data_IF_333041801312
#
_entry.id   IF_333041801312
#
_cell.length_a   1.000
_cell.length_b   1.000
_cell.length_c   1.000
_cell.angle_alpha   90.00
_cell.angle_beta   90.00
_cell.angle_gamma   90.00
#
_symmetry.space_group_name_H-M   'P 1'
#
loop_
_entity.id
_entity.type
_entity.pdbx_description
1 polymer ?
#
# COMPACT_ATOMS: atom_id res chain seq x y z
N UNK A 1 -10.45 -24.44 20.18
CA UNK A 1 -9.53 -23.59 20.42
C UNK A 1 -9.04 -23.09 21.87
N UNK A 2 -7.70 -23.88 21.60
CA UNK A 2 -7.04 -23.52 22.79
C UNK A 2 -7.05 -21.90 23.62
N UNK A 3 -7.77 -21.66 24.29
CA UNK A 3 -7.43 -20.29 24.80
C UNK A 3 -6.52 -20.12 25.92
N UNK A 4 -5.00 -21.26 25.90
CA UNK A 4 -3.94 -20.82 26.44
C UNK A 4 -2.96 -20.11 25.58
N UNK A 5 -3.52 -20.05 24.28
CA UNK A 5 -2.50 -19.74 23.03
C UNK A 5 -2.67 -18.11 23.00
N UNK A 6 -3.90 -17.70 23.68
CA UNK A 6 -4.51 -16.36 23.71
C UNK A 6 -3.93 -15.46 24.37
N UNK A 7 -3.85 -16.63 25.47
CA UNK A 7 -3.37 -15.66 27.06
C UNK A 7 -1.68 -15.13 26.76
N UNK A 8 -0.82 -15.38 25.83
CA UNK A 8 0.50 -15.65 25.62
C UNK A 8 0.50 -14.26 24.54
N UNK A 9 -0.15 -13.96 23.50
CA UNK A 9 0.14 -13.10 22.49
C UNK A 9 -0.85 -11.63 22.89
N UNK A 10 -0.44 -10.45 23.37
CA UNK A 10 -0.78 -9.37 23.23
C UNK A 10 -1.23 -9.11 22.05
N UNK A 11 -2.04 -7.99 22.44
CA UNK A 11 -3.10 -6.98 21.54
C UNK A 11 -1.91 -6.02 20.27
N UNK A 12 -1.10 -5.64 20.88
CA UNK A 12 -0.16 -4.74 20.90
C UNK A 12 1.61 -4.83 21.64
N UNK A 13 2.27 -4.47 20.84
CA UNK A 13 3.36 -4.85 21.36
C UNK A 13 4.49 -3.65 20.71
N UNK A 14 5.42 -2.85 21.47
CA UNK A 14 6.44 -1.99 20.61
C UNK A 14 6.07 -0.69 20.29
N UNK A 15 4.80 -0.42 20.24
CA UNK A 15 4.36 1.10 20.09
C UNK A 15 5.45 1.83 20.03
N UNK A 16 5.83 2.13 21.50
CA UNK A 16 6.60 3.28 21.71
C UNK A 16 8.40 3.05 21.00
N UNK A 17 8.39 2.64 20.12
CA UNK A 17 9.92 2.00 19.30
C UNK A 17 9.28 2.46 18.10
N UNK A 18 8.11 2.98 17.35
CA UNK A 18 7.94 3.83 16.10
C UNK A 18 8.51 5.34 16.01
N UNK A 19 9.79 5.09 16.53
CA UNK A 19 10.23 6.38 17.03
C UNK A 19 10.36 7.68 16.01
N UNK A 20 10.80 7.47 14.39
CA UNK A 20 10.31 8.26 13.39
C UNK A 20 9.12 8.85 13.09
N UNK A 21 8.20 7.60 12.90
CA UNK A 21 6.87 7.93 12.82
C UNK A 21 6.21 9.29 13.67
N UNK A 22 6.75 8.80 15.04
CA UNK A 22 6.50 9.70 16.44
C UNK A 22 6.96 11.00 15.58
N UNK A 23 8.17 11.34 15.63
CA UNK A 23 8.99 12.22 15.71
C UNK A 23 8.37 12.94 14.28
N UNK A 24 7.89 12.41 13.13
CA UNK A 24 7.34 12.71 12.09
C UNK A 24 5.96 13.93 12.55
N UNK A 25 5.20 13.03 13.26
CA UNK A 25 3.95 13.25 13.80
C UNK A 25 4.04 14.44 14.88
N UNK A 26 4.70 14.57 15.84
CA UNK A 26 5.34 15.67 16.85
C UNK A 26 5.87 17.26 15.62
N UNK A 27 6.48 16.68 14.51
CA UNK A 27 7.11 18.09 13.77
C UNK A 27 5.75 18.77 13.04
N UNK A 28 4.56 17.66 12.37
CA UNK A 28 3.46 18.08 11.98
C UNK A 28 2.51 18.99 12.91
N UNK A 29 2.82 18.28 14.13
CA UNK A 29 1.69 18.71 15.17
C UNK A 29 1.79 20.20 15.78
N UNK A 30 3.38 20.72 15.65
CA UNK A 30 4.04 21.72 15.81
C UNK A 30 4.39 22.95 14.74
N UNK A 31 3.34 22.94 13.38
CA UNK A 31 3.65 23.63 12.67
C UNK A 31 4.83 23.51 12.24
N UNK A 32 5.66 22.59 11.78
CA UNK A 32 7.15 22.06 10.91
C UNK A 32 6.80 22.66 9.45
N UNK A 33 7.71 22.66 8.78
CA UNK A 33 6.96 22.62 7.27
C UNK A 33 8.89 21.73 6.49
N UNK A 34 8.20 21.52 5.55
CA UNK A 34 9.09 21.15 4.34
C UNK A 34 9.10 19.62 5.08
N UNK A 35 10.47 18.74 4.33
CA UNK A 35 10.30 17.30 4.57
C UNK A 35 10.30 16.77 5.57
N UNK A 36 11.25 17.37 6.54
CA UNK A 36 11.47 16.72 7.94
C UNK A 36 10.37 17.09 8.52
N UNK A 37 9.42 18.03 7.81
CA UNK A 37 7.78 17.13 8.94
C UNK A 37 6.76 16.59 7.55
N UNK A 38 7.59 15.67 7.50
CA UNK A 38 6.36 14.72 6.28
C UNK A 38 6.41 13.51 7.03
N UNK A 39 5.01 12.64 6.92
CA UNK A 39 5.05 11.45 7.37
C UNK A 39 5.08 10.19 6.00
N UNK A 40 5.68 9.85 5.62
CA UNK A 40 5.24 9.06 4.37
C UNK A 40 5.21 7.43 5.00
N UNK A 41 3.63 7.02 4.53
CA UNK A 41 3.30 5.62 4.91
C UNK A 41 3.07 4.76 3.96
N UNK A 42 3.86 3.96 3.31
CA UNK A 42 3.29 2.68 2.85
C UNK A 42 2.48 1.45 3.42
N UNK A 43 1.41 1.28 3.29
CA UNK A 43 0.89 0.25 3.73
C UNK A 43 0.35 -0.98 2.89
N UNK A 44 1.58 -1.80 3.01
CA UNK A 44 1.69 -3.34 2.51
C UNK A 44 0.61 -4.17 2.93
N UNK A 45 0.07 -5.49 2.04
CA UNK A 45 -1.05 -5.87 2.35
C UNK A 45 -1.14 -7.24 1.31
N UNK A 46 -2.41 -7.79 1.47
CA UNK A 46 -3.93 -8.27 0.46
C UNK A 46 -4.76 -7.42 0.22
N UNK A 47 -6.04 -8.47 0.16
CA UNK A 47 -6.97 -7.30 -0.51
C UNK A 47 -7.38 -6.40 0.51
N UNK A 48 -7.28 -6.87 1.72
CA UNK A 48 -7.60 -5.47 3.31
C UNK A 48 -7.06 -4.23 2.84
N UNK A 49 -5.44 -4.28 2.07
CA UNK A 49 -4.92 -2.81 1.61
C UNK A 49 -5.53 -2.61 0.55
N UNK A 50 -5.87 -3.76 -0.83
CA UNK A 50 -6.03 -3.50 -1.97
C UNK A 50 -7.34 -2.68 -2.18
N UNK A 51 -7.94 -3.20 -1.58
CA UNK A 51 -9.51 -1.96 -1.17
C UNK A 51 -9.17 -0.92 -0.37
N UNK A 52 -9.13 0.34 -0.92
CA UNK A 52 -9.18 1.05 0.00
C UNK A 52 -10.33 1.96 0.93
N UNK A 53 -11.46 1.73 0.32
CA UNK A 53 -12.73 1.76 1.26
C UNK A 53 -12.79 0.87 2.33
N UNK A 54 -12.47 -0.23 2.66
CA UNK A 54 -11.91 -0.77 4.24
C UNK A 54 -10.98 -0.22 4.81
N UNK A 55 -9.82 0.24 4.70
CA UNK A 55 -9.25 1.22 6.13
C UNK A 55 -8.22 2.12 5.52
N UNK A 56 -7.23 1.79 4.17
CA UNK A 56 -6.02 2.73 3.92
C UNK A 56 -6.96 4.37 3.42
N UNK A 57 -7.69 3.86 3.03
CA UNK A 57 -7.91 5.65 2.11
C UNK A 57 -8.73 6.33 4.09
N UNK A 58 -9.76 5.69 4.83
CA UNK A 58 -10.20 6.24 5.74
C UNK A 58 -8.63 6.66 6.99
N UNK A 59 -7.58 5.86 7.05
CA UNK A 59 -6.64 6.33 7.82
C UNK A 59 -5.81 7.33 7.42
N UNK A 60 -5.93 7.55 6.14
CA UNK A 60 -4.89 8.60 5.20
C UNK A 60 -6.12 9.41 5.16
N UNK A 61 -7.14 9.71 5.41
CA UNK A 61 -7.97 11.11 5.24
C UNK A 61 -7.69 11.72 6.71
N UNK A 62 -8.12 10.08 7.67
CA UNK A 62 -8.26 10.69 9.84
C UNK A 62 -6.61 11.40 9.98
N UNK A 63 -5.58 11.51 9.02
CA UNK A 63 -4.64 11.78 9.49
C UNK A 63 -4.44 13.31 8.67
N UNK A 64 -4.95 13.15 7.70
CA UNK A 64 -5.36 14.70 6.57
C UNK A 64 -6.32 15.44 7.33
N UNK A 65 -6.96 15.06 8.27
CA UNK A 65 -8.02 15.67 9.09
C UNK A 65 -7.04 16.20 10.27
N UNK A 66 -5.91 15.50 10.65
CA UNK A 66 -5.70 15.70 12.20
C UNK A 66 -4.56 16.99 12.11
N UNK A 67 -3.43 16.78 10.84
CA UNK A 67 -2.31 17.32 10.81
C UNK A 67 -2.18 18.48 9.64
N UNK A 68 -3.59 18.77 8.80
CA UNK A 68 -3.59 19.36 7.92
C UNK A 68 -4.64 20.49 7.51
N UNK A 69 -5.01 20.77 9.11
CA UNK A 69 -5.97 22.03 9.39
C UNK A 69 -7.30 22.17 8.47
N UNK A 70 -7.68 20.45 8.75
CA UNK A 70 -9.14 20.71 8.21
C UNK A 70 -9.45 20.92 6.33
N UNK A 71 -8.68 21.18 5.93
CA UNK A 71 -8.75 21.22 3.98
C UNK A 71 -8.01 20.36 3.40
N UNK A 72 -8.78 18.84 3.38
CA UNK A 72 -8.25 18.00 2.31
C UNK A 72 -9.49 18.70 1.26
N UNK A 73 -8.77 19.19 -0.10
CA UNK A 73 -9.46 18.69 -1.34
C UNK A 73 -9.35 17.08 -1.22
N UNK A 74 -10.38 16.37 -1.21
CA UNK A 74 -10.57 15.39 -0.85
C UNK A 74 -9.80 14.01 -2.00
N UNK A 75 -10.07 14.98 -3.38
CA UNK A 75 -10.17 14.17 -4.26
C UNK A 75 -8.81 14.16 -5.00
N UNK A 76 -7.81 14.81 -4.39
CA UNK A 76 -6.64 14.88 -4.75
C UNK A 76 -5.12 15.03 -4.04
N UNK A 77 -5.66 14.48 -2.42
CA UNK A 77 -4.92 14.33 -1.41
C UNK A 77 -3.71 16.03 -1.52
N UNK A 78 -3.75 15.88 -0.02
CA UNK A 78 -3.41 17.65 0.76
C UNK A 78 -1.87 17.56 -0.25
N UNK A 79 -0.72 16.68 0.02
CA UNK A 79 0.48 16.17 -0.74
C UNK A 79 0.53 15.67 -1.96
N UNK A 80 -0.58 15.03 -2.55
CA UNK A 80 -0.05 13.42 -3.84
C UNK A 80 -1.01 13.14 -3.57
N UNK A 81 -1.25 12.17 -4.89
CA UNK A 81 -1.66 10.70 -4.71
C UNK A 81 -1.22 9.46 -4.25
N UNK A 82 0.14 9.88 -3.90
CA UNK A 82 0.92 9.30 -3.57
C UNK A 82 1.22 7.66 -4.37
N UNK A 83 1.39 6.71 -4.67
CA UNK A 83 1.58 5.56 -5.49
C UNK A 83 0.36 5.19 -6.13
N UNK A 84 0.88 5.45 -7.34
CA UNK A 84 -0.82 4.84 -8.35
C UNK A 84 -0.54 3.51 -8.79
N UNK A 85 -1.19 2.59 -8.95
CA UNK A 85 -0.51 1.14 -9.10
C UNK A 85 -1.34 1.09 -10.85
N UNK A 86 -0.98 0.28 -11.38
CA UNK A 86 -1.04 0.26 -12.78
C UNK A 86 -1.79 -0.96 -12.67
N UNK A 87 -1.49 -1.98 -11.65
CA UNK A 87 -1.96 -3.72 -12.02
C UNK A 87 -2.64 -3.63 -11.64
N UNK A 88 -3.65 -4.82 -12.64
CA UNK A 88 -5.13 -5.01 -12.91
C UNK A 88 -5.66 -4.19 -13.56
N UNK A 89 -5.38 -3.06 -14.41
CA UNK A 89 -6.03 -1.93 -15.04
C UNK A 89 -6.87 -2.39 -16.49
N UNK A 90 -6.56 -3.73 -16.54
CA UNK A 90 -6.42 -4.62 -17.98
C UNK A 90 -7.85 -5.24 -17.67
N UNK A 91 -8.29 -5.53 -16.01
CA UNK A 91 -9.82 -6.14 -15.72
C UNK A 91 -10.69 -5.17 -15.25
N UNK A 92 -12.11 -5.46 -14.95
CA UNK A 92 -12.81 -4.89 -14.55
C UNK A 92 -13.59 -4.97 -12.68
N UNK A 93 -12.55 -6.15 -11.85
CA UNK A 93 -12.76 -6.33 -10.73
C UNK A 93 -11.58 -5.50 -9.98
N UNK A 94 -10.68 -5.50 -10.68
CA UNK A 94 -9.07 -5.11 -10.21
C UNK A 94 -9.60 -3.43 -9.38
N UNK A 95 -7.95 -3.19 -8.67
CA UNK A 95 -8.34 -2.14 -7.53
C UNK A 95 -7.21 -1.57 -7.87
N UNK A 96 -6.40 -1.20 -8.98
CA UNK A 96 -5.90 -0.27 -9.44
C UNK A 96 -5.80 1.18 -8.99
N UNK A 97 -4.83 1.63 -9.06
CA UNK A 97 -4.97 3.42 -8.93
C UNK A 97 -4.65 3.18 -7.34
N UNK A 98 -4.78 5.10 -6.88
CA UNK A 98 -4.16 5.37 -5.92
C UNK A 98 -4.83 4.88 -4.62
N UNK A 99 -4.04 5.33 -3.42
CA UNK A 99 -5.36 5.56 -2.16
C UNK A 99 -6.09 6.60 -1.91
N UNK A 100 -6.50 7.76 -2.70
CA UNK A 100 -7.31 8.58 -3.42
C UNK A 100 -8.24 8.23 -4.38
N UNK A 101 -8.01 7.90 -5.21
CA UNK A 101 -8.84 7.56 -6.67
C UNK A 101 -8.07 6.05 -7.17
N UNK A 102 -9.29 5.08 -6.42
CA UNK A 102 -9.28 3.72 -6.86
C UNK A 102 -9.57 3.81 -7.99
N UNK A 103 -8.84 2.30 -8.89
CA UNK A 103 -9.43 2.33 -10.31
C UNK A 103 -9.76 3.36 -11.38
N UNK A 104 -8.47 4.08 -10.62
CA UNK A 104 -8.48 5.25 -11.33
C UNK A 104 -8.12 4.98 -12.83
N UNK A 105 -7.07 3.81 -13.21
CA UNK A 105 -6.20 4.05 -14.03
C UNK A 105 -7.63 2.94 -15.48
N UNK A 106 -7.34 3.47 -16.77
CA UNK A 106 -8.12 2.24 -17.81
C UNK A 106 -6.83 2.02 -18.44
N UNK A 107 -6.98 0.93 -18.93
CA UNK A 107 -6.15 0.51 -20.14
C UNK A 107 -6.67 0.12 -21.16
N UNK A 108 -5.86 -0.17 -22.36
CA UNK A 108 -6.13 -0.61 -23.60
C UNK A 108 -4.47 -1.57 -24.36
N UNK A 109 -4.90 -2.76 -24.87
CA UNK A 109 -3.80 -3.46 -24.96
C UNK A 109 -2.73 -3.62 -23.97
N UNK A 110 -3.07 -3.68 -22.59
CA UNK A 110 -2.04 -4.03 -21.84
C UNK A 110 -2.87 -5.64 -21.13
N UNK A 111 -1.95 -6.13 -20.48
CA UNK A 111 -2.13 -7.35 -19.84
C UNK A 111 -1.29 -7.34 -18.13
N UNK A 112 -2.57 -7.30 -17.11
CA UNK A 112 -1.76 -7.16 -15.87
C UNK A 112 -1.62 -8.94 -15.26
N UNK A 113 -0.72 -8.54 -13.87
CA UNK A 113 -1.01 -9.59 -13.02
C UNK A 113 -0.92 -8.56 -11.80
N UNK A 114 -1.53 -9.29 -10.73
CA UNK A 114 -1.98 -8.72 -9.28
C UNK A 114 -0.25 -9.13 -8.74
N UNK A 115 0.11 -9.99 -8.90
CA UNK A 115 1.57 -10.23 -7.97
C UNK A 115 2.89 -11.16 -8.50
N UNK A 116 2.85 -10.54 -9.92
CA UNK A 116 3.52 -10.79 -10.87
C UNK A 116 4.97 -10.17 -10.90
N UNK A 117 4.95 -8.87 -10.59
CA UNK A 117 5.68 -7.67 -10.79
C UNK A 117 6.59 -7.35 -9.33
N UNK A 118 7.59 -6.78 -10.07
CA UNK A 118 8.94 -6.60 -8.58
C UNK A 118 8.25 -5.17 -8.22
N UNK A 119 7.15 -4.41 -8.42
CA UNK A 119 6.87 -3.20 -8.04
C UNK A 119 6.66 -3.32 -6.92
N UNK A 120 6.21 -1.81 -5.93
CA UNK A 120 6.13 -1.67 -4.57
C UNK A 120 4.92 -2.56 -4.38
N UNK A 121 3.86 -2.86 -4.51
CA UNK A 121 2.93 -3.66 -4.80
C UNK A 121 2.63 -4.69 -5.40
N UNK A 122 3.79 -5.27 -5.88
CA UNK A 122 4.19 -6.56 -6.74
C UNK A 122 3.12 -6.83 -7.99
N UNK A 123 2.10 -5.90 -8.43
CA UNK A 123 2.00 -5.93 -9.99
C UNK A 123 2.49 -5.81 -11.19
N UNK A 124 2.22 -6.27 -12.11
CA UNK A 124 2.94 -5.37 -13.52
C UNK A 124 1.66 -5.22 -14.50
N UNK A 125 2.01 -4.15 -15.49
CA UNK A 125 1.25 -3.72 -16.52
C UNK A 125 2.26 -4.52 -18.05
N UNK A 126 1.97 -5.37 -18.99
CA UNK A 126 2.88 -5.25 -19.73
C UNK A 126 1.77 -5.63 -21.56
N UNK A 127 2.61 -4.65 -22.22
CA UNK A 127 2.40 -4.67 -23.68
C UNK A 127 3.55 -4.92 -24.16
N UNK A 128 3.27 -5.42 -25.56
CA UNK A 128 3.85 -5.49 -26.77
C UNK A 128 3.18 -4.60 -28.23
N UNK A 129 2.01 -4.40 -28.05
CA UNK A 129 1.21 -3.85 -29.13
C UNK A 129 1.25 -2.55 -29.19
N UNK A 130 1.44 -1.88 -30.52
CA UNK A 130 1.90 -0.68 -30.63
C UNK A 130 0.61 0.64 -30.28
N UNK A 131 0.51 1.28 -29.77
CA UNK A 131 -0.71 2.08 -29.30
C UNK A 131 -1.89 1.51 -28.43
N UNK A 132 -1.19 0.24 -27.57
CA UNK A 132 -1.60 0.28 -26.44
C UNK A 132 -1.73 1.15 -25.35
N UNK A 133 -2.41 1.77 -24.62
CA UNK A 133 -2.78 2.77 -23.55
C UNK A 133 -3.13 2.17 -22.21
N UNK A 134 -2.56 3.26 -21.03
CA UNK A 134 -2.39 3.16 -20.07
C UNK A 134 -2.81 4.45 -19.83
N UNK A 135 -3.80 5.20 -19.24
CA UNK A 135 -5.08 6.35 -18.98
C UNK A 135 -5.61 6.86 -17.47
N UNK A 136 -5.49 7.98 -17.17
CA UNK A 136 -6.19 8.39 -15.63
C UNK A 136 -6.45 9.68 -16.26
N UNK A 137 -7.39 9.97 -14.85
CA UNK A 137 -7.52 11.66 -15.06
C UNK A 137 -7.08 12.25 -13.48
N UNK A 138 -6.64 13.53 -13.98
CA UNK A 138 -5.46 13.99 -12.71
C UNK A 138 -5.63 15.48 -12.91
N UNK A 139 -5.80 15.86 -11.39
CA UNK A 139 -5.63 17.56 -11.30
C UNK A 139 -4.30 18.04 -11.57
N UNK A 140 -3.57 18.62 -12.43
CA UNK A 140 -2.57 19.13 -12.83
C UNK A 140 -1.94 20.46 -12.15
N UNK A 141 -3.10 20.88 -11.92
CA UNK A 141 -2.87 22.57 -11.28
C UNK A 141 -2.17 22.42 -9.80
N UNK A 142 -2.04 21.43 -9.17
CA UNK A 142 -1.42 21.30 -8.19
C UNK A 142 0.40 21.13 -7.78
N UNK A 143 1.01 21.03 -9.52
CA UNK A 143 2.13 21.05 -9.42
C UNK A 143 3.04 20.00 -8.76
N UNK A 144 2.23 18.84 -8.80
CA UNK A 144 3.01 17.58 -8.32
C UNK A 144 4.38 17.09 -8.83
N UNK A 145 4.99 16.46 -8.95
CA UNK A 145 5.81 15.64 -9.54
C UNK A 145 5.61 13.97 -9.65
N UNK A 146 6.14 13.61 -10.81
CA UNK A 146 5.85 12.62 -11.51
C UNK A 146 6.88 11.69 -11.52
N UNK A 147 6.62 10.45 -11.09
CA UNK A 147 8.15 9.82 -11.13
C UNK A 147 7.39 8.20 -11.77
N UNK A 148 7.55 7.87 -12.98
CA UNK A 148 7.07 6.37 -13.43
C UNK A 148 8.13 5.41 -13.26
N UNK A 149 7.59 4.52 -12.95
CA UNK A 149 8.35 2.99 -12.65
C UNK A 149 7.96 2.23 -13.97
N UNK A 150 9.20 1.96 -14.31
CA UNK A 150 9.34 1.15 -15.66
C UNK A 150 10.00 -0.09 -15.85
N UNK A 151 10.51 -1.13 -16.65
CA UNK A 151 11.43 -1.32 -16.88
C UNK A 151 12.50 -1.25 -18.10
N UNK A 152 13.58 -0.56 -17.76
CA UNK A 152 14.71 -0.96 -18.55
C UNK A 152 15.28 -2.06 -19.42
N UNK A 153 15.91 -1.63 -20.35
CA UNK A 153 16.04 -2.29 -21.27
C UNK A 153 14.99 -3.15 -22.40
N UNK A 154 13.96 -2.56 -22.37
CA UNK A 154 12.47 -3.11 -22.71
C UNK A 154 12.36 -2.47 -24.08
N UNK A 155 11.49 -1.54 -24.39
CA UNK A 155 10.65 -0.70 -25.46
C UNK A 155 10.51 0.75 -25.14
N UNK A 156 9.78 1.13 -26.49
CA UNK A 156 9.57 2.60 -26.36
C UNK A 156 8.30 3.00 -25.92
N UNK A 157 8.01 4.07 -25.24
CA UNK A 157 7.11 4.63 -24.92
C UNK A 157 6.68 6.05 -25.17
N UNK A 158 5.18 6.76 -25.57
CA UNK A 158 5.26 8.23 -24.83
C UNK A 158 4.09 8.13 -24.19
N UNK A 159 4.24 10.04 -23.55
CA UNK A 159 3.04 10.17 -22.49
C UNK A 159 2.53 11.25 -22.87
N UNK A 160 1.05 12.13 -22.60
CA UNK A 160 0.72 13.32 -22.73
C UNK A 160 -0.37 13.79 -21.62
N UNK A 161 0.43 14.57 -21.21
CA UNK A 161 -1.05 14.95 -20.16
C UNK A 161 -1.97 16.16 -20.66
N UNK A 162 -3.28 16.34 -20.53
CA UNK A 162 -3.86 17.02 -21.06
C UNK A 162 -2.92 19.01 -20.42
N UNK A 163 -2.91 19.54 -21.40
CA UNK A 163 -2.47 20.95 -21.61
C UNK A 163 -0.47 20.93 -22.38
N UNK A 164 -0.13 19.50 -22.38
CA UNK A 164 1.06 19.60 -23.59
C UNK A 164 0.64 19.61 -24.89
N UNK A 165 1.16 20.21 -25.61
CA UNK A 165 1.40 20.41 -27.12
C UNK A 165 0.84 18.86 -28.28
N UNK A 166 2.89 18.40 -27.56
CA UNK A 166 2.86 17.19 -27.75
C UNK A 166 3.35 15.99 -26.65
N UNK A 167 3.46 15.03 -27.27
CA UNK A 167 3.65 13.90 -26.37
C UNK A 167 5.40 13.55 -26.48
N UNK A 168 5.45 13.63 -25.22
CA UNK A 168 7.32 13.31 -24.95
C UNK A 168 7.07 11.67 -24.57
N UNK A 169 8.56 11.00 -25.63
CA UNK A 169 8.81 9.97 -26.22
C UNK A 169 9.71 9.73 -24.72
N UNK A 170 10.06 8.43 -24.35
CA UNK A 170 10.94 7.77 -23.29
C UNK A 170 11.46 6.43 -24.00
N UNK A 171 12.70 5.96 -24.60
CA UNK A 171 12.84 5.01 -25.02
C UNK A 171 13.67 4.20 -23.89
N UNK A 172 12.43 3.17 -23.08
CA UNK A 172 13.15 2.48 -22.13
C UNK A 172 14.56 1.22 -22.53
N UNK A 173 14.26 1.08 -23.14
CA UNK A 173 15.86 0.19 -24.18
C UNK A 173 16.19 0.55 -23.97
N UNK A 174 17.23 1.49 -24.38
CA UNK A 174 18.34 3.13 -23.66
C UNK A 174 18.91 2.48 -22.68
N UNK A 175 17.78 2.68 -21.40
CA UNK A 175 18.08 2.83 -19.91
C UNK A 175 18.90 1.39 -19.43
N UNK A 176 19.39 1.46 -18.08
CA UNK A 176 19.98 0.26 -18.11
C UNK A 176 18.69 -1.17 -17.91
N UNK A 177 19.10 -1.97 -17.66
CA UNK A 177 17.83 -3.17 -17.39
C UNK A 177 17.46 -2.92 -15.78
N UNK A 178 16.23 -3.32 -15.70
CA UNK A 178 15.24 -3.42 -14.40
C UNK A 178 15.06 -2.65 -14.32
N UNK A 179 14.25 -2.26 -12.96
CA UNK A 179 12.89 -1.17 -12.97
C UNK A 179 14.09 0.15 -12.55
N UNK A 180 13.54 1.29 -13.03
CA UNK A 180 13.80 2.64 -13.39
C UNK A 180 13.09 3.70 -13.05
N UNK A 181 13.66 4.19 -12.04
CA UNK A 181 12.54 5.68 -11.66
C UNK A 181 12.78 6.97 -12.34
N UNK A 182 11.66 6.81 -13.39
CA UNK A 182 11.91 8.41 -14.31
C UNK A 182 11.21 9.58 -13.67
N UNK A 183 11.71 10.42 -13.75
CA UNK A 183 11.18 11.69 -13.51
C UNK A 183 10.52 12.51 -14.67
N UNK A 184 9.19 12.83 -15.05
CA UNK A 184 8.68 13.27 -15.75
C UNK A 184 8.60 15.04 -15.36
N UNK A 185 9.36 15.91 -15.90
CA UNK A 185 9.71 17.09 -15.67
C UNK A 185 8.86 17.49 -16.85
N UNK A 186 8.08 17.74 -17.75
CA UNK A 186 7.48 18.36 -18.94
C UNK A 186 5.72 18.39 -18.47
N UNK A 187 5.35 17.37 -17.20
CA UNK A 187 3.93 18.09 -17.27
C UNK A 187 3.26 19.27 -16.49
N UNK A 188 2.30 20.15 -17.49
CA UNK A 188 1.81 20.76 -17.55
C UNK A 188 1.03 21.64 -16.23
N UNK A 189 0.93 22.67 -15.11
CA UNK A 189 0.51 22.66 -14.03
C UNK A 189 -0.90 23.19 -13.62
N UNK A 190 -1.10 23.54 -15.32
CA UNK A 190 -2.40 24.55 -15.38
C UNK A 190 -3.42 24.43 -15.67
N UNK A 191 -3.79 22.50 -15.67
CA UNK A 191 -5.16 22.18 -16.17
C UNK A 191 -5.25 20.88 -15.77
N UNK A 192 -6.83 20.44 -15.42
CA UNK A 192 -7.12 19.26 -15.04
C UNK A 192 -7.33 18.39 -16.05
N UNK A 193 -7.30 17.13 -16.08
CA UNK A 193 -7.57 16.30 -17.29
C UNK A 193 -6.65 15.18 -17.37
N UNK A 194 -6.73 14.27 -18.38
CA UNK A 194 -6.09 13.02 -18.92
C UNK A 194 -4.91 13.07 -19.14
N UNK A 195 -4.30 11.94 -18.56
CA UNK A 195 -2.90 11.46 -18.58
C UNK A 195 -2.93 10.35 -19.24
N UNK A 196 -1.81 10.08 -20.16
CA UNK A 196 -2.37 8.64 -20.69
C UNK A 196 -0.94 8.50 -21.56
N UNK A 197 -0.43 7.32 -21.01
CA UNK A 197 1.47 6.51 -21.49
C UNK A 197 0.53 5.66 -23.14
N UNK A 198 1.48 5.72 -24.04
CA UNK A 198 1.02 5.29 -25.07
C UNK A 198 2.30 3.99 -25.58
N UNK A 199 2.27 2.89 -26.04
CA UNK A 199 3.40 1.91 -26.16
C UNK A 199 3.52 2.65 -27.84
N UNK A 200 4.80 2.73 -27.95
CA UNK A 200 5.32 3.33 -29.39
C UNK A 200 5.79 1.76 -30.17
N UNK A 201 6.97 1.59 -29.58
CA UNK A 201 7.26 -0.24 -29.77
C UNK A 201 8.15 -1.01 -28.92
N UNK A 202 8.17 -2.28 -29.21
CA UNK A 202 9.02 -2.81 -28.32
C UNK A 202 7.95 -3.83 -27.40
N UNK A 203 8.52 -4.37 -26.00
CA UNK A 203 7.60 -4.72 -25.23
C UNK A 203 7.84 -4.25 -23.98
N UNK A 204 6.90 -3.49 -23.44
CA UNK A 204 7.25 -2.65 -22.19
C UNK A 204 6.16 -3.57 -21.00
N UNK A 205 7.41 -3.28 -20.26
CA UNK A 205 6.32 -4.05 -18.43
C UNK A 205 6.65 -2.09 -17.71
N UNK A 206 5.16 -1.90 -17.25
CA UNK A 206 5.32 -0.59 -16.32
C UNK A 206 4.62 -0.80 -15.15
N UNK A 207 4.75 -0.47 -14.10
CA UNK A 207 4.76 -1.18 -13.06
C UNK A 207 3.60 0.19 -12.06
N UNK A 208 3.44 1.53 -12.51
CA UNK A 208 3.18 2.47 -11.58
C UNK A 208 3.88 4.04 -11.54
N UNK A 209 2.62 4.58 -10.78
CA UNK A 209 3.46 6.04 -10.79
C UNK A 209 3.47 6.45 -9.41
N UNK A 210 4.63 7.04 -8.92
CA UNK A 210 4.45 7.92 -7.64
C UNK A 210 4.37 9.34 -7.85
N UNK A 211 3.07 10.31 -7.25
CA UNK A 211 3.00 11.67 -7.71
C UNK A 211 2.53 12.22 -6.36
N UNK A 212 3.65 12.78 -6.10
CA UNK A 212 3.77 13.76 -4.92
C UNK A 212 4.12 15.09 -4.86
N UNK A 213 4.09 15.90 -4.20
CA UNK A 213 4.34 17.20 -3.64
C UNK A 213 6.04 17.04 -3.05
N UNK A 214 6.93 17.05 -4.20
CA UNK A 214 8.22 16.67 -3.42
C UNK A 214 8.54 17.62 -2.49
N UNK A 215 7.93 19.07 -1.82
CA UNK A 215 8.68 19.86 -1.53
C UNK A 215 7.68 20.42 0.28
N UNK A 216 6.77 19.61 -0.20
CA UNK A 216 4.95 19.70 1.36
C UNK A 216 5.52 19.05 2.33
N UNK A 217 5.10 19.65 3.28
CA UNK A 217 5.15 19.00 4.93
C UNK A 217 3.47 18.23 4.58
N UNK A 218 3.23 17.57 5.25
CA UNK A 218 1.82 16.34 5.58
C UNK A 218 2.39 15.20 5.44
N UNK A 219 1.05 14.85 5.55
CA UNK A 219 0.85 12.93 5.58
C UNK A 219 1.05 12.48 3.52
N UNK A 220 1.78 11.42 3.46
CA UNK A 220 1.55 10.93 2.38
C UNK A 220 1.57 9.36 2.15
N UNK A 221 0.16 8.54 2.09
CA UNK A 221 -0.04 7.09 2.05
C UNK A 221 0.28 6.50 0.83
N UNK A 222 0.94 5.48 1.05
CA UNK A 222 0.66 4.41 -0.20
C UNK A 222 0.16 3.21 -0.23
N UNK A 223 -0.99 2.89 -0.97
CA UNK A 223 -1.43 2.10 -0.88
C UNK A 223 -0.69 0.56 -1.96
N UNK A 224 -0.34 -0.02 -1.23
CA UNK A 224 0.45 -1.42 -1.45
C UNK A 224 0.03 -2.88 -1.30
N UNK A 225 -1.80 -3.07 -1.73
CA UNK A 225 -2.28 -4.18 -1.67
C UNK A 225 -2.08 -4.88 -2.71
N UNK A 226 -2.05 -6.19 -2.39
CA UNK A 226 -1.94 -7.28 -3.57
C UNK A 226 -3.21 -8.11 -3.61
N UNK A 227 -4.19 -8.01 -4.07
CA UNK A 227 -5.18 -9.08 -3.30
C UNK A 227 -5.24 -10.34 -3.75
N UNK A 228 -5.69 -11.19 -3.11
CA UNK A 228 -5.46 -12.41 -2.86
C UNK A 228 -3.72 -13.10 -2.46
N UNK A 229 -2.94 -12.24 -2.78
CA UNK A 229 -1.37 -12.50 -2.06
C UNK A 229 -1.26 -12.99 -0.49
N UNK A 230 -0.51 -14.23 -0.57
CA UNK A 230 0.57 -14.54 0.94
C UNK A 230 1.58 -13.64 0.76
N UNK A 231 2.22 -14.00 1.87
CA UNK A 231 3.96 -13.56 2.09
C UNK A 231 4.53 -14.40 1.48
N UNK A 232 4.32 -15.42 1.12
CA UNK A 232 4.87 -15.86 -0.04
C UNK A 232 4.99 -15.75 -1.48
N UNK A 233 4.07 -14.65 -1.71
CA UNK A 233 4.10 -13.97 -2.64
C UNK A 233 4.69 -12.85 -2.73
N UNK A 234 5.07 -12.17 -1.98
CA UNK A 234 5.81 -11.09 -1.46
C UNK A 234 7.10 -11.35 -1.62
N UNK A 235 7.78 -12.20 -1.00
CA UNK A 235 9.31 -13.05 -0.75
C UNK A 235 9.63 -13.61 -2.10
N UNK A 236 8.63 -13.99 -2.86
CA UNK A 236 9.21 -14.51 -4.46
C UNK A 236 9.30 -13.70 -5.30
N UNK A 237 9.57 -12.23 -5.06
CA UNK A 237 9.68 -11.56 -6.07
C UNK A 237 11.45 -10.99 -5.89
N UNK A 238 11.79 -10.97 -7.12
CA UNK A 238 13.51 -10.17 -6.91
C UNK A 238 13.73 -9.20 -5.80
N UNK A 239 14.01 -9.40 -4.88
CA UNK A 239 14.71 -8.78 -3.59
C UNK A 239 15.52 -7.46 -4.33
N UNK A 240 16.33 -7.49 -4.63
CA UNK A 240 16.99 -6.35 -4.96
C UNK A 240 16.01 -5.45 -6.23
N UNK A 241 15.37 -5.82 -6.93
CA UNK A 241 14.22 -4.99 -8.15
C UNK A 241 12.99 -4.28 -6.91
N UNK A 242 12.65 -5.40 -6.59
CA UNK A 242 11.26 -4.59 -5.35
C UNK A 242 12.01 -3.51 -4.57
N UNK A 243 13.17 -4.06 -3.85
CA UNK A 243 13.81 -2.92 -2.64
C UNK A 243 14.42 -1.69 -3.99
N UNK A 244 14.38 -1.72 -5.03
CA UNK A 244 15.00 -0.32 -5.97
C UNK A 244 13.38 0.53 -6.30
N UNK A 245 12.30 -0.39 -6.76
CA UNK A 245 11.02 -0.13 -6.77
C UNK A 245 10.48 1.02 -5.51
N UNK A 246 10.37 -0.05 -4.22
CA UNK A 246 10.00 0.86 -3.00
C UNK A 246 10.75 1.59 -2.57
N UNK A 247 12.06 1.83 -2.75
CA UNK A 247 13.00 2.72 -2.20
C UNK A 247 12.23 4.02 -2.92
N UNK A 248 11.74 4.22 -3.87
CA UNK A 248 11.07 5.62 -4.61
C UNK A 248 10.38 6.05 -3.87
N UNK A 249 9.49 5.29 -3.16
CA UNK A 249 8.09 6.16 -2.40
C UNK A 249 8.77 6.50 -0.92
N UNK A 250 9.74 6.15 -0.36
CA UNK A 250 10.10 6.77 0.81
C UNK A 250 9.33 5.67 1.79
N UNK A 251 9.61 5.90 3.27
CA UNK A 251 8.88 4.94 4.27
C UNK A 251 9.31 5.60 5.58
N UNK A 252 8.27 6.22 6.67
CA UNK A 252 8.66 6.82 7.81
C UNK A 252 8.59 5.42 8.63
N UNK A 253 6.79 5.60 8.30
CA UNK A 253 6.43 4.37 8.90
C UNK A 253 6.07 3.05 7.46
N UNK A 254 6.25 1.75 7.71
CA UNK A 254 5.93 1.04 6.85
C UNK A 254 4.64 -0.05 7.43
N UNK A 255 3.34 -0.29 7.24
CA UNK A 255 2.79 -1.13 7.52
C UNK A 255 2.77 -2.58 6.96
N UNK A 256 2.14 -3.57 7.55
CA UNK A 256 2.41 -5.00 6.77
C UNK A 256 1.46 -5.66 7.37
N UNK A 257 0.25 -5.73 6.67
CA UNK A 257 -1.24 -6.63 7.43
C UNK A 257 -1.49 -7.70 6.35
N UNK A 258 -0.76 -8.78 6.38
CA UNK A 258 -0.77 -9.98 5.99
C UNK A 258 -1.16 -11.19 7.22
N UNK A 259 -1.66 -12.64 6.47
CA UNK A 259 -1.88 -13.76 6.86
C UNK A 259 -3.24 -14.32 6.71
N UNK A 260 -4.62 -13.44 6.41
CA UNK A 260 -5.55 -14.17 5.71
C UNK A 260 -5.52 -15.18 4.93
N UNK A 261 -4.65 -14.30 4.18
CA UNK A 261 -4.79 -15.64 2.98
C UNK A 261 -3.60 -16.97 3.19
N UNK A 262 -2.27 -16.55 4.01
CA UNK A 262 -1.70 -17.51 4.43
C UNK A 262 -2.56 -18.43 5.52
N UNK A 263 -3.27 -18.01 5.76
CA UNK A 263 -4.17 -19.07 6.73
C UNK A 263 -4.98 -19.99 6.58
N UNK A 264 -5.74 -19.35 4.96
CA UNK A 264 -6.30 -19.81 4.05
C UNK A 264 -6.03 -21.07 3.08
N UNK A 265 -4.49 -20.56 2.83
CA UNK A 265 -3.99 -22.02 1.91
C UNK A 265 -3.15 -22.53 3.20
N UNK A 266 -3.41 -22.75 4.56
CA UNK A 266 -2.54 -23.70 5.32
C UNK A 266 -1.06 -23.53 5.37
N UNK A 267 -0.51 -22.07 5.19
CA UNK A 267 0.73 -21.67 5.60
C UNK A 267 1.01 -22.32 6.86
N UNK A 268 2.10 -23.14 7.20
CA UNK A 268 2.43 -23.33 8.75
C UNK A 268 2.99 -22.28 8.96
N UNK A 269 2.70 -21.49 10.45
CA UNK A 269 3.17 -20.10 10.85
C UNK A 269 4.77 -19.99 11.22
N UNK A 270 5.76 -20.93 10.87
CA UNK A 270 7.04 -20.94 11.09
C UNK A 270 7.48 -20.53 9.78
N UNK A 271 6.78 -20.83 8.87
CA UNK A 271 6.86 -20.34 7.42
C UNK A 271 6.82 -19.20 7.13
N UNK A 272 5.38 -18.40 7.79
CA UNK A 272 4.77 -17.00 7.65
C UNK A 272 6.01 -16.45 8.00
N UNK A 273 6.15 -16.53 9.75
CA UNK A 273 7.14 -16.29 10.10
C UNK A 273 8.50 -16.01 9.57
N UNK A 274 9.07 -16.46 9.03
CA UNK A 274 9.96 -16.54 8.11
C UNK A 274 9.84 -15.80 7.30
N UNK A 275 9.01 -15.50 6.42
CA UNK A 275 8.38 -15.10 5.14
C UNK A 275 8.27 -13.46 5.71
N UNK A 276 7.52 -13.25 6.80
CA UNK A 276 7.46 -12.01 7.68
C UNK A 276 8.69 -11.19 7.70
N UNK A 277 9.87 -11.67 8.26
CA UNK A 277 11.16 -11.25 8.70
C UNK A 277 11.94 -10.88 7.70
N UNK A 278 11.58 -11.83 6.50
CA UNK A 278 12.68 -11.16 5.38
C UNK A 278 11.84 -10.10 4.10
N UNK A 279 10.44 -9.82 4.42
CA UNK A 279 9.96 -8.59 4.10
C UNK A 279 10.26 -7.67 4.80
N UNK A 280 10.57 -7.64 6.07
CA UNK A 280 11.32 -6.51 7.22
C UNK A 280 12.72 -6.31 7.13
N UNK A 281 13.56 -7.44 6.52
CA UNK A 281 14.68 -6.73 6.01
C UNK A 281 15.23 -6.40 4.58
N UNK A 282 13.80 -6.96 3.83
CA UNK A 282 13.37 -6.14 2.07
C UNK A 282 13.59 -4.70 2.70
N UNK A 283 12.18 -4.13 3.01
CA UNK A 283 11.79 -2.84 3.78
C UNK A 283 12.71 -1.64 4.60
N UNK A 284 14.31 -2.57 5.12
CA UNK A 284 14.77 -1.71 6.22
C UNK A 284 15.95 -1.84 4.66
N UNK A 285 16.19 -2.46 4.28
CA UNK A 285 17.11 -2.44 2.91
C UNK A 285 16.71 -1.46 1.98
N UNK A 286 16.24 -0.97 1.64
CA UNK A 286 14.98 -0.09 0.81
C UNK A 286 14.99 1.38 1.90
N UNK A 287 15.02 1.12 2.97
CA UNK A 287 14.42 2.60 3.94
C UNK A 287 15.34 2.20 5.32
N UNK A 288 15.93 2.15 5.72
CA UNK A 288 17.37 1.47 6.94
C UNK A 288 16.86 2.97 8.18
N UNK A 289 15.80 3.47 8.22
CA UNK A 289 15.45 5.03 8.84
C UNK A 289 13.35 4.51 9.37
N UNK A 290 13.05 3.56 8.09
CA UNK A 290 11.62 3.08 8.71
C UNK A 290 11.15 2.43 9.65
N UNK A 291 10.32 2.82 10.39
CA UNK A 291 10.02 1.88 11.60
C UNK A 291 8.80 0.93 10.62
N UNK A 292 8.70 0.06 11.55
CA UNK A 292 7.36 -0.99 10.43
C UNK A 292 6.59 -1.38 12.20
N UNK A 293 5.11 -1.07 11.31
CA UNK A 293 4.46 -2.33 11.57
C UNK A 293 3.31 -2.99 11.69
N UNK A 294 3.64 -4.23 12.07
CA UNK A 294 3.16 -5.59 12.06
C UNK A 294 1.96 -5.80 12.08
N UNK A 295 0.81 -5.74 11.25
CA UNK A 295 -0.46 -5.87 12.06
C UNK A 295 -1.62 -7.45 11.43
N UNK A 296 -1.59 -8.27 12.50
CA UNK A 296 -2.38 -9.16 12.28
C UNK A 296 -3.51 -9.00 12.02
N UNK A 297 -4.18 -9.32 11.06
CA UNK A 297 -6.11 -9.61 11.08
C UNK A 297 -6.53 -10.24 11.99
N UNK A 298 -7.76 -9.77 12.09
CA UNK A 298 -9.02 -10.91 13.28
C UNK A 298 -8.90 -11.89 12.09
N UNK A 299 -9.37 -13.18 13.37
CA UNK A 299 -9.74 -14.45 12.80
C UNK A 299 -11.04 -14.43 11.80
N UNK A 300 -11.02 -15.37 10.33
CA UNK A 300 -11.88 -14.96 9.55
C UNK A 300 -13.00 -15.98 10.34
N UNK A 301 -13.96 -16.47 9.51
CA UNK A 301 -15.08 -17.25 9.41
C UNK A 301 -14.97 -18.60 8.59
N UNK A 302 -13.76 -18.99 8.07
CA UNK A 302 -13.34 -20.01 7.51
C UNK A 302 -13.50 -20.84 8.63
N UNK A 303 -13.68 -22.47 8.04
CA UNK A 303 -14.00 -23.56 9.36
C UNK A 303 -13.04 -24.10 8.72
N UNK A 304 -12.24 -24.19 7.55
CA UNK A 304 -11.26 -25.31 7.72
C UNK A 304 -10.05 -24.78 7.38
N UNK A 305 -10.10 -24.08 7.84
CA UNK A 305 -8.12 -23.13 8.61
C UNK A 305 -7.31 -24.47 9.31
N UNK A 306 -5.97 -24.76 9.25
CA UNK A 306 -5.42 -25.76 9.43
C UNK A 306 -4.78 -24.97 10.77
N UNK A 307 -4.68 -23.23 10.39
CA UNK A 307 -3.90 -22.99 11.96
C UNK A 307 -5.09 -21.97 12.14
N UNK A 308 -5.39 -21.64 13.30
CA UNK A 308 -6.09 -20.04 13.85
C UNK A 308 -5.06 -19.20 13.51
N UNK A 309 -5.46 -17.94 13.03
CA UNK A 309 -4.86 -16.52 13.50
C UNK A 309 -4.02 -16.43 14.32
N UNK A 310 -4.77 -16.57 15.80
CA UNK A 310 -3.71 -16.47 16.79
C UNK A 310 -2.35 -17.05 16.79
N UNK A 311 -2.04 -17.82 15.90
CA UNK A 311 -0.82 -18.84 15.89
C UNK A 311 0.14 -17.84 14.79
N UNK A 312 -0.43 -16.96 13.38
CA UNK A 312 0.09 -15.77 12.69
C UNK A 312 0.82 -14.89 14.00
N UNK A 313 -0.67 -14.31 14.47
CA UNK A 313 -0.67 -12.85 15.79
C UNK A 313 0.42 -13.27 16.25
N UNK A 314 0.73 -14.42 16.95
CA UNK A 314 2.39 -14.96 17.61
C UNK A 314 3.30 -15.35 16.85
N UNK A 315 3.63 -15.34 15.56
CA UNK A 315 4.38 -15.38 14.85
C UNK A 315 5.07 -13.51 14.47
N UNK A 316 3.63 -12.66 14.09
CA UNK A 316 4.32 -11.28 14.48
C UNK A 316 4.75 -10.63 15.25
N UNK A 317 4.51 -10.96 16.75
CA UNK A 317 4.17 -10.63 18.15
C UNK A 317 6.07 -10.80 18.46
N UNK A 318 6.35 -11.98 18.03
CA UNK A 318 7.61 -12.83 18.41
C UNK A 318 8.75 -11.97 17.35
N UNK A 319 8.45 -11.60 16.32
CA UNK A 319 8.98 -10.85 15.50
C UNK A 319 9.43 -9.43 16.11
N UNK A 320 8.08 -8.64 16.22
CA UNK A 320 8.28 -7.72 16.73
C UNK A 320 8.98 -7.48 18.08
N UNK A 321 8.97 -8.52 19.04
CA UNK A 321 10.06 -8.67 20.42
C UNK A 321 11.35 -8.74 20.21
N UNK A 322 11.70 -9.37 19.12
CA UNK A 322 13.34 -9.83 19.17
C UNK A 322 13.68 -8.66 17.91
N UNK A 323 12.70 -7.51 17.28
CA UNK A 323 13.29 -6.87 16.16
C UNK A 323 13.82 -5.15 16.67
N UNK A 324 14.25 -4.86 17.00
CA UNK A 324 14.49 -3.37 17.22
C UNK A 324 13.08 -2.54 16.13
N UNK A 325 12.63 -1.75 16.46
CA UNK A 325 12.26 -0.66 15.21
C UNK A 325 11.06 -1.45 15.10
N UNK A 326 10.79 -2.37 15.46
CA UNK A 326 9.03 -3.09 14.71
C UNK A 326 8.25 -3.22 15.95
N UNK A 327 7.14 -3.23 15.74
CA UNK A 327 6.14 -2.81 16.33
C UNK A 327 4.64 -4.01 15.93
N UNK A 328 4.27 -4.19 16.54
CA UNK A 328 2.81 -5.25 16.57
C UNK A 328 1.57 -4.83 16.69
N UNK A 329 0.97 -5.35 16.19
CA UNK A 329 -1.08 -4.79 16.56
C UNK A 329 -1.87 -6.19 15.82
N UNK A 330 -2.62 -6.14 16.77
CA UNK A 330 -3.58 -7.91 16.84
C UNK A 330 -4.85 -7.44 16.58
N UNK A 331 -5.48 -7.32 15.63
CA UNK A 331 -7.02 -6.57 15.46
C UNK A 331 -8.16 -7.54 16.16
N UNK A 332 -8.01 -8.27 16.70
CA UNK A 332 -8.61 -9.75 17.12
C UNK A 332 -9.45 -8.83 18.05
N UNK A 333 -8.90 -8.69 19.37
CA UNK A 333 -9.52 -7.67 20.15
C UNK A 333 -10.65 -6.73 19.58
N UNK A 334 -10.10 -5.70 18.51
CA UNK A 334 -10.76 -4.50 18.40
C UNK A 334 -12.42 -4.93 17.67
N UNK A 335 -12.31 -6.35 16.91
CA UNK A 335 -13.55 -7.36 16.16
C UNK A 335 -14.38 -7.75 17.20
N UNK A 336 -13.81 -8.76 18.29
CA UNK A 336 -14.29 -9.23 19.44
C UNK A 336 -13.67 -10.52 19.84
N UNK A 337 -13.82 -11.35 20.62
CA UNK A 337 -13.63 -13.03 20.88
C UNK A 337 -13.55 -13.76 20.23
N UNK A 338 -14.31 -13.70 19.43
CA UNK A 338 -14.57 -15.16 18.66
C UNK A 338 -15.31 -14.44 17.38
N UNK A 339 -15.24 -15.26 15.59
CA UNK A 339 -15.57 -14.87 14.55
C UNK A 339 -17.13 -14.53 14.90
N UNK A 340 -17.61 -14.99 15.49
CA UNK A 340 -19.49 -15.10 15.32
C UNK A 340 -20.00 -13.80 16.02
N UNK A 341 -19.06 -12.72 17.06
CA UNK A 341 -19.25 -11.63 17.29
C UNK A 341 -19.61 -10.61 16.65
N UNK A 342 -18.48 -10.91 15.22
CA UNK A 342 -18.69 -9.58 14.37
C UNK A 342 -18.85 -10.48 12.75
N UNK A 343 -19.32 -11.57 12.95
CA UNK A 343 -19.64 -12.54 11.69
C UNK A 343 -20.95 -10.90 10.53
N UNK A 344 -20.83 -11.56 9.59
CA UNK A 344 -22.38 -10.89 8.51
C UNK A 344 -23.57 -11.52 9.17
N UNK A 345 -24.59 -10.47 9.71
CA UNK A 345 -25.41 -10.84 10.34
C UNK A 345 -25.74 -10.82 11.81
N UNK A 346 -24.84 -10.83 11.99
CA UNK A 346 -24.27 -10.44 14.03
C UNK A 346 -25.02 -9.00 14.36
N UNK A 347 -24.78 -8.94 15.58
CA UNK A 347 -25.31 -7.96 16.42
C UNK A 347 -24.10 -6.79 16.04
N UNK A 348 -23.16 -7.16 15.88
CA UNK A 348 -21.69 -6.21 15.29
C UNK A 348 -21.86 -6.99 13.58
N UNK A 349 -22.34 -6.56 12.67
CA UNK A 349 -21.88 -7.03 11.54
C UNK A 349 -20.37 -6.57 10.86
N UNK A 350 -19.67 -6.77 11.28
CA UNK A 350 -18.13 -6.44 10.61
C UNK A 350 -17.36 -6.62 9.59
N UNK A 351 -17.83 -8.11 9.36
CA UNK A 351 -17.76 -8.84 8.06
C UNK A 351 -18.45 -8.57 6.71
N UNK A 352 -18.35 -8.57 5.52
CA UNK A 352 -19.16 -8.90 4.86
C UNK A 352 -19.64 -10.18 5.09
N UNK A 353 -20.60 -10.38 3.75
CA UNK A 353 -21.25 -12.29 3.72
C UNK A 353 -20.20 -13.19 3.27
N UNK A 354 -19.07 -12.91 2.62
CA UNK A 354 -17.89 -14.26 2.43
C UNK A 354 -17.24 -13.80 3.78
N UNK A 355 -17.74 -13.80 4.76
CA UNK A 355 -16.94 -13.83 6.05
C UNK A 355 -15.45 -13.62 6.18
N UNK A 356 -14.78 -13.04 4.99
CA UNK A 356 -13.10 -12.48 5.23
C UNK A 356 -13.07 -11.76 5.04
N UNK A 357 -13.57 -10.69 4.52
CA UNK A 357 -13.03 -9.35 4.84
C UNK A 357 -14.26 -8.50 5.61
N UNK A 358 -13.50 -7.94 5.97
CA UNK A 358 -14.10 -6.33 6.99
C UNK A 358 -14.88 -5.57 6.10
N UNK A 359 -16.57 -5.47 6.51
CA UNK A 359 -17.73 -4.66 6.11
C UNK A 359 -16.65 -2.95 5.51
N UNK A 360 -16.79 -2.01 5.05
CA UNK A 360 -16.40 -1.20 4.73
C UNK A 360 -16.52 0.16 5.98
N UNK A 361 -17.88 0.21 6.52
CA UNK A 361 -18.49 1.00 6.62
C UNK A 361 -18.84 0.91 8.44
N UNK A 362 -18.15 -0.87 8.97
CA UNK A 362 -18.11 -0.80 10.21
C UNK A 362 -17.05 -1.38 10.59
N UNK A 363 -16.46 -3.03 10.18
CA UNK A 363 -15.11 -3.42 10.26
C UNK A 363 -14.03 -2.25 9.45
N UNK A 364 -13.79 -1.74 8.77
CA UNK A 364 -13.36 -0.77 8.21
C UNK A 364 -13.02 0.28 9.23
N UNK A 365 -13.56 0.75 9.64
CA UNK A 365 -13.40 1.99 11.10
C UNK A 365 -13.27 1.26 12.20
N UNK A 366 -13.53 0.09 12.53
CA UNK A 366 -12.36 -0.71 13.53
C UNK A 366 -10.97 -0.90 13.13
N UNK A 367 -10.59 -0.90 12.32
CA UNK A 367 -9.20 -1.32 11.84
C UNK A 367 -8.36 0.01 12.00
N UNK A 368 -9.09 1.08 11.49
CA UNK A 368 -8.58 2.42 11.38
C UNK A 368 -8.72 3.18 12.96
N UNK A 369 -9.71 3.02 13.57
CA UNK A 369 -9.19 2.80 15.47
C UNK A 369 -8.71 2.38 15.89
N UNK A 370 -7.77 0.98 15.52
CA UNK A 370 -7.15 0.39 16.10
C UNK A 370 -5.44 0.97 15.49
N UNK A 371 -5.59 1.34 14.14
CA UNK A 371 -4.24 1.92 13.90
C UNK A 371 -3.82 3.51 14.15
N UNK A 372 -5.08 4.18 14.60
CA UNK A 372 -5.06 5.61 15.21
C UNK A 372 -4.55 4.94 16.78
N UNK A 373 -5.19 4.38 17.40
CA UNK A 373 -4.01 4.26 19.04
C UNK A 373 -2.76 3.39 18.75
N UNK A 374 -2.85 3.01 17.99
CA UNK A 374 -1.23 2.66 17.61
C UNK A 374 -0.22 3.54 17.77
N UNK A 375 -0.72 4.63 16.91
CA UNK A 375 0.00 5.76 16.25
C UNK A 375 0.00 7.24 17.49
N UNK A 376 -0.70 6.73 18.38
CA UNK A 376 -0.72 7.69 19.81
C UNK A 376 -1.91 8.50 19.44
N UNK A 377 -2.96 8.14 18.17
CA UNK A 377 -3.20 9.59 17.81
C UNK A 377 -5.34 8.92 18.56
N UNK A 378 -5.82 9.84 18.73
CA UNK A 378 -7.32 9.71 19.21
C UNK A 378 -8.23 9.16 17.80
N UNK A 379 -8.46 7.90 18.59
CA UNK A 379 -9.27 7.65 17.81
C UNK A 379 -10.69 7.76 17.45
N UNK A 380 -11.53 7.70 16.28
CA UNK A 380 -13.01 8.49 15.92
C UNK A 380 -13.84 8.40 16.75
#
# INVERSE_FOLDING_TARGET
IDASVNATTPDCFGLERLRETHQRLNKLSFGATGLTARLTWPMMGDSYTRDTSRYPLRSARRLWSIYQNGAPNVSSGPIGWGYLSFGGADTTSSKNGSIINPNAVTSNGFVGTYYGGDSPDISVMQSSTAGATLSWDEDFRLGRTHTLLAEGGSGVISYLATGMSTATQIDLSALAPGIQAIPLNDIPTTNSGTFTITVISGTVKLYGMNIVDASAAGVVCHKLGASGSSSADWVARDATRWKTSFATLGGDLTSIMLGTNDQGAGMPPSTFKSNIIEMVDRVRAARPTTDVLLVCPQENQRTDNLYPMSEYAKAMYEIARDERDVAFLWLQNDFGVKPADYAYGSARPWMIADGIHPDPDSGGYAIVAALMRALGLPAV
#
